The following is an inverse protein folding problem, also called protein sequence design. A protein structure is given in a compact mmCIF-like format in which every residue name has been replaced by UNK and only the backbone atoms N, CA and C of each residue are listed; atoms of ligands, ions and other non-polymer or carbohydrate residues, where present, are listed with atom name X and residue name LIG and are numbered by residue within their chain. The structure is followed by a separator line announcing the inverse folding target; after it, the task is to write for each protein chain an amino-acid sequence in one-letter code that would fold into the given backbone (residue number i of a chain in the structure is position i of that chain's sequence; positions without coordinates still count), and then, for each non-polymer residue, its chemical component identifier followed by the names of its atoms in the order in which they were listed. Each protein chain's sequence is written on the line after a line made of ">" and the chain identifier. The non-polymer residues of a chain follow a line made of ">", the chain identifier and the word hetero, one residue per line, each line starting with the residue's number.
data_IF_981795109407
#
_entry.id   IF_981795109407
#
_cell.length_a   1.000
_cell.length_b   1.000
_cell.length_c   1.000
_cell.angle_alpha   90.00
_cell.angle_beta   90.00
_cell.angle_gamma   90.00
#
_symmetry.space_group_name_H-M   'P 1'
#
loop_
_entity.id
_entity.type
_entity.pdbx_description
1 polymer ?
#
# COMPACT_ATOMS: atom_id res chain seq x y z
N UNK A 1 6.27 -6.90 -5.92
CA UNK A 1 6.40 -8.39 -6.58
C UNK A 1 4.98 -8.79 -6.46
N UNK A 2 4.16 -8.90 -5.15
CA UNK A 2 3.14 -9.57 -4.67
C UNK A 2 1.78 -8.97 -5.08
N UNK A 3 1.88 -7.65 -5.45
CA UNK A 3 1.36 -6.76 -5.67
C UNK A 3 1.02 -6.95 -7.49
N UNK A 4 2.31 -6.98 -7.99
CA UNK A 4 2.12 -6.86 -9.30
C UNK A 4 1.66 -8.41 -9.68
N UNK A 5 1.95 -9.25 -9.06
CA UNK A 5 0.86 -11.23 -9.69
C UNK A 5 -0.41 -10.48 -9.52
N UNK A 6 -1.04 -9.91 -8.06
CA UNK A 6 -2.50 -9.56 -7.87
C UNK A 6 -2.66 -9.23 -9.06
N UNK A 7 -2.16 -7.82 -9.40
CA UNK A 7 -3.01 -7.02 -10.51
C UNK A 7 -2.79 -7.41 -11.64
N UNK A 8 -1.97 -8.51 -11.87
CA UNK A 8 -1.48 -8.87 -13.44
C UNK A 8 -0.74 -7.90 -14.22
N UNK A 9 -0.26 -7.28 -13.17
CA UNK A 9 0.70 -5.95 -14.02
C UNK A 9 1.95 -6.77 -15.14
N UNK A 10 1.73 -5.99 -16.16
CA UNK A 10 2.99 -6.94 -17.16
C UNK A 10 4.13 -5.97 -16.64
N UNK A 11 4.28 -4.41 -16.71
CA UNK A 11 5.10 -3.31 -16.32
C UNK A 11 5.19 -2.86 -15.19
N UNK A 12 5.82 -2.49 -14.71
CA UNK A 12 5.83 -1.25 -13.11
C UNK A 12 7.48 -0.38 -13.77
N UNK A 13 7.76 0.61 -13.87
CA UNK A 13 8.25 1.86 -14.42
C UNK A 13 9.23 1.48 -15.21
N UNK A 14 8.25 1.13 -16.48
CA UNK A 14 8.74 1.27 -17.73
C UNK A 14 9.23 -0.34 -17.36
N UNK A 15 9.32 -1.35 -16.96
CA UNK A 15 10.03 -2.24 -16.99
C UNK A 15 9.42 -3.86 -17.00
N UNK A 16 9.80 -4.23 -17.49
CA UNK A 16 8.61 -5.63 -17.31
C UNK A 16 8.91 -6.20 -15.62
N UNK A 17 7.58 -6.99 -15.19
CA UNK A 17 7.47 -6.65 -13.94
C UNK A 17 7.85 -8.54 -13.49
N UNK A 18 8.48 -8.77 -12.38
CA UNK A 18 8.59 -9.81 -12.38
C UNK A 18 7.59 -11.20 -12.87
N UNK A 19 6.90 -10.98 -12.63
CA UNK A 19 5.40 -11.95 -12.61
C UNK A 19 5.25 -11.89 -14.43
N UNK A 20 5.64 -10.59 -15.33
CA UNK A 20 5.58 -11.03 -16.78
C UNK A 20 6.57 -11.91 -17.26
N UNK A 21 8.12 -11.88 -16.22
CA UNK A 21 9.57 -12.23 -16.96
C UNK A 21 9.38 -13.75 -16.36
N UNK A 22 9.20 -14.00 -15.20
CA UNK A 22 9.63 -15.42 -14.47
C UNK A 22 8.37 -16.08 -14.36
N UNK A 23 7.03 -15.33 -14.11
CA UNK A 23 5.55 -16.28 -13.87
C UNK A 23 5.44 -15.50 -12.48
N UNK A 24 3.85 -15.83 -12.03
CA UNK A 24 3.16 -15.98 -10.93
C UNK A 24 4.23 -16.65 -9.63
N UNK A 25 4.45 -17.87 -9.69
CA UNK A 25 5.11 -18.85 -8.84
C UNK A 25 6.24 -18.36 -8.26
N UNK A 26 7.66 -18.22 -9.26
CA UNK A 26 8.72 -17.68 -9.08
C UNK A 26 8.67 -16.30 -8.20
N UNK A 27 7.74 -15.17 -8.85
CA UNK A 27 7.55 -13.63 -7.96
C UNK A 27 6.50 -13.99 -6.54
N UNK A 28 5.74 -15.06 -6.61
CA UNK A 28 5.60 -14.99 -5.16
C UNK A 28 6.74 -15.47 -4.20
N UNK A 29 7.30 -16.73 -4.70
CA UNK A 29 8.51 -17.14 -3.59
C UNK A 29 9.28 -15.88 -3.51
N UNK A 30 10.25 -15.19 -4.54
CA UNK A 30 10.51 -13.88 -4.32
C UNK A 30 10.05 -13.08 -3.34
N UNK A 31 8.61 -12.53 -3.64
CA UNK A 31 8.33 -11.81 -2.07
C UNK A 31 8.58 -12.83 -0.99
N UNK A 32 8.25 -13.61 -0.82
CA UNK A 32 8.26 -14.42 0.50
C UNK A 32 9.91 -14.72 1.16
N UNK A 33 10.66 -14.43 0.27
CA UNK A 33 12.36 -14.53 0.19
C UNK A 33 12.69 -13.44 0.91
N UNK A 34 12.27 -12.09 -0.23
CA UNK A 34 12.32 -11.13 0.62
C UNK A 34 11.31 -10.07 2.13
N UNK A 35 10.52 -10.92 2.04
CA UNK A 35 9.94 -10.90 3.31
C UNK A 35 10.57 -11.62 4.47
N UNK A 36 11.37 -12.72 4.64
CA UNK A 36 12.08 -13.36 5.26
C UNK A 36 13.60 -12.58 5.24
N UNK A 37 13.81 -12.23 4.53
CA UNK A 37 15.29 -11.07 4.65
C UNK A 37 14.86 -10.16 5.27
N UNK A 38 13.81 -9.45 5.59
CA UNK A 38 13.69 -8.26 6.27
C UNK A 38 13.44 -8.46 7.60
N UNK A 39 12.99 -9.41 7.81
CA UNK A 39 12.86 -9.84 9.22
C UNK A 39 13.91 -10.35 9.65
N UNK A 40 14.63 -11.15 9.00
CA UNK A 40 16.01 -11.89 9.33
C UNK A 40 17.06 -10.35 9.76
N UNK A 41 16.78 -9.11 8.72
CA UNK A 41 17.21 -7.83 9.21
C UNK A 41 16.87 -7.42 10.67
N UNK A 42 15.99 -7.64 10.60
CA UNK A 42 15.50 -7.14 12.15
C UNK A 42 15.41 -7.70 13.27
N UNK A 43 15.86 -8.78 13.12
CA UNK A 43 15.85 -10.45 14.07
C UNK A 43 16.96 -10.21 15.26
N UNK A 44 17.75 -9.74 14.74
CA UNK A 44 18.96 -9.51 16.15
C UNK A 44 18.04 -7.74 16.74
N UNK A 45 17.18 -7.47 16.68
CA UNK A 45 16.70 -6.17 17.53
C UNK A 45 16.00 -6.92 18.77
N UNK A 46 16.11 -7.30 19.40
CA UNK A 46 15.30 -8.03 20.74
C UNK A 46 14.74 -7.20 21.21
N UNK A 47 13.60 -6.12 20.69
CA UNK A 47 12.53 -5.06 21.09
C UNK A 47 11.28 -5.69 20.60
N UNK A 48 10.76 -5.81 22.45
CA UNK A 48 8.98 -5.96 21.71
C UNK A 48 8.03 -5.37 20.97
N UNK A 49 8.57 -4.27 21.19
CA UNK A 49 7.83 -2.83 20.61
C UNK A 49 7.84 -2.84 18.95
N UNK A 50 8.90 -2.97 18.49
CA UNK A 50 9.18 -3.16 17.28
C UNK A 50 8.75 -4.77 16.51
N UNK A 51 8.66 -5.62 17.25
CA UNK A 51 7.92 -6.96 16.77
C UNK A 51 6.75 -6.42 16.50
N UNK A 52 5.92 -6.28 17.64
CA UNK A 52 4.84 -5.70 17.49
C UNK A 52 4.09 -4.85 16.61
N UNK A 53 5.02 -4.01 16.35
CA UNK A 53 4.24 -2.76 15.77
C UNK A 53 4.36 -3.04 13.71
N UNK A 54 5.84 -3.85 13.34
CA UNK A 54 5.46 -4.62 12.31
C UNK A 54 4.87 -6.18 12.38
N UNK A 55 4.46 -6.49 12.91
CA UNK A 55 3.50 -7.66 13.29
C UNK A 55 2.07 -7.05 12.91
N UNK A 56 1.66 -6.40 13.53
CA UNK A 56 0.37 -5.44 13.49
C UNK A 56 0.36 -4.41 11.85
N UNK A 57 1.27 -4.21 11.60
CA UNK A 57 1.87 -3.60 10.37
C UNK A 57 1.05 -4.47 9.00
N UNK A 58 1.86 -5.26 9.31
CA UNK A 58 1.32 -6.83 8.41
C UNK A 58 -0.04 -7.34 7.81
N UNK A 59 -0.44 -7.41 9.67
CA UNK A 59 -1.89 -7.68 9.32
C UNK A 59 -2.62 -6.79 8.75
N UNK A 60 -2.70 -5.48 9.11
CA UNK A 60 -2.84 -4.30 8.47
C UNK A 60 -3.26 -4.23 6.86
N UNK A 61 -2.10 -4.15 6.12
CA UNK A 61 -1.46 -4.36 4.82
C UNK A 61 -2.32 -5.68 4.36
N UNK A 62 -2.24 -6.67 4.77
CA UNK A 62 -2.88 -7.56 4.34
C UNK A 62 -4.71 -7.63 4.57
N UNK A 63 -5.42 -7.36 5.38
CA UNK A 63 -6.47 -7.18 5.77
C UNK A 63 -6.88 -6.04 4.75
N UNK A 64 -6.09 -4.88 4.62
CA UNK A 64 -6.71 -3.83 3.38
C UNK A 64 -6.53 -4.14 2.14
N UNK A 65 -5.58 -5.29 2.02
CA UNK A 65 -5.65 -5.85 0.04
C UNK A 65 -6.57 -7.18 0.16
N UNK A 66 -6.74 -7.87 1.03
CA UNK A 66 -8.09 -8.26 0.97
C UNK A 66 -9.30 -7.58 1.06
N UNK A 67 -9.49 -6.75 1.81
CA UNK A 67 -11.00 -5.55 1.79
C UNK A 67 -11.24 -5.39 0.50
N UNK A 68 -10.04 -4.85 -0.28
CA UNK A 68 -9.89 -4.00 -1.76
C UNK A 68 -10.40 -5.62 -2.75
N UNK A 69 -10.00 -6.87 -2.33
CA UNK A 69 -10.46 -7.74 -3.60
C UNK A 69 -11.56 -8.12 -3.22
N UNK A 70 -12.39 -8.49 -1.96
CA UNK A 70 -14.16 -8.67 -2.19
C UNK A 70 -14.92 -7.16 -2.07
N UNK A 71 -14.20 -6.07 -2.12
CA UNK A 71 -15.23 -5.27 -2.97
C UNK A 71 -14.93 -4.66 -4.11
N UNK A 72 -13.78 -5.56 -5.20
CA UNK A 72 -14.31 -5.14 -6.71
C UNK A 72 -15.41 -5.62 -7.04
N UNK A 73 -15.86 -4.07 -7.81
CA UNK A 73 -17.29 -4.07 -8.41
C UNK A 73 -18.23 -3.78 -7.88
N UNK A 74 -17.75 -2.94 -6.62
CA UNK A 74 -18.93 -2.60 -5.17
C UNK A 74 -19.31 -1.06 -5.64
N UNK A 75 -20.17 -0.74 -6.09
CA UNK A 75 -20.75 0.65 -6.75
C UNK A 75 -21.12 1.29 -5.40
N UNK A 76 -21.78 0.39 -4.36
CA UNK A 76 -22.00 0.53 -2.93
C UNK A 76 -20.74 1.03 -1.78
N UNK A 77 -19.46 1.17 -2.37
CA UNK A 77 -18.54 1.29 -1.53
C UNK A 77 -18.17 2.70 -1.13
N UNK A 78 -18.73 2.83 0.39
CA UNK A 78 -18.55 3.99 1.08
C UNK A 78 -17.36 5.05 1.02
N UNK A 79 -17.30 6.32 1.17
CA UNK A 79 -16.05 6.90 1.26
C UNK A 79 -15.47 7.02 2.37
N UNK A 80 -15.83 6.51 3.54
CA UNK A 80 -15.62 5.72 4.81
C UNK A 80 -14.49 4.41 4.94
N UNK A 81 -14.99 3.45 3.99
CA UNK A 81 -14.78 2.09 3.75
C UNK A 81 -13.54 1.86 2.99
N UNK A 82 -13.48 3.51 1.74
CA UNK A 82 -12.16 3.98 0.76
C UNK A 82 -11.56 4.44 1.61
N UNK A 83 -11.48 5.29 2.26
CA UNK A 83 -10.15 5.91 3.13
C UNK A 83 -9.81 5.01 4.17
N UNK A 84 -10.44 3.75 5.02
CA UNK A 84 -9.87 2.54 5.69
C UNK A 84 -8.88 1.92 4.81
N UNK A 85 -9.57 1.44 4.00
CA UNK A 85 -8.49 0.90 2.96
C UNK A 85 -7.65 1.27 2.73
N UNK A 86 -7.11 2.64 1.64
CA UNK A 86 -5.71 3.04 1.97
C UNK A 86 -5.09 3.72 2.84
N UNK A 87 -5.88 3.65 3.76
CA UNK A 87 -5.16 3.71 4.90
C UNK A 87 -4.07 2.47 5.52
N UNK A 88 -4.86 1.39 5.12
CA UNK A 88 -4.01 0.20 5.74
C UNK A 88 -3.17 -0.55 4.55
N UNK A 89 -3.18 0.28 3.29
CA UNK A 89 -2.70 -0.40 2.37
C UNK A 89 -1.36 0.39 2.20
N UNK A 90 -1.54 1.57 2.55
CA UNK A 90 -0.24 2.63 2.15
C UNK A 90 0.08 3.62 3.56
N UNK A 91 -0.49 4.39 4.12
CA UNK A 91 -0.40 5.10 5.16
C UNK A 91 -0.16 4.59 6.49
N UNK A 92 -0.60 3.50 7.22
CA UNK A 92 0.33 2.69 8.14
C UNK A 92 1.60 2.11 8.27
N UNK A 93 2.12 1.86 6.70
CA UNK A 93 3.66 1.79 6.61
C UNK A 93 4.05 2.78 6.57
N UNK A 94 3.57 3.79 6.17
CA UNK A 94 4.95 5.07 6.24
C UNK A 94 4.87 5.82 7.97
N UNK A 95 3.35 5.59 8.31
CA UNK A 95 3.42 5.96 9.87
C UNK A 95 3.96 5.13 11.05
N UNK A 96 4.11 3.78 10.47
CA UNK A 96 5.15 2.49 11.52
C UNK A 96 6.32 2.95 11.04
N UNK A 97 6.97 3.30 10.12
CA UNK A 97 8.43 3.74 9.53
C UNK A 97 8.49 4.53 10.15
N UNK A 98 7.82 5.97 10.29
CA UNK A 98 8.29 7.12 11.11
C UNK A 98 8.23 6.77 13.07
N UNK A 99 7.52 6.29 12.96
CA UNK A 99 7.09 5.67 14.54
C UNK A 99 8.59 5.06 14.56
N UNK A 100 9.11 3.73 14.15
CA UNK A 100 9.57 3.04 14.80
C UNK A 100 11.08 3.70 14.47
N UNK A 101 11.57 4.64 13.58
CA UNK A 101 12.42 5.23 13.03
C UNK A 101 12.71 6.27 14.14
N UNK A 102 11.75 7.00 14.71
CA UNK A 102 12.42 8.24 15.35
C UNK A 102 12.47 7.11 17.32
N UNK A 103 11.46 6.37 17.13
CA UNK A 103 11.60 5.17 18.43
C UNK A 103 12.82 4.63 18.47
N UNK A 104 13.69 4.02 17.49
CA UNK A 104 15.04 3.75 17.56
C UNK A 104 15.94 4.90 17.79
N UNK A 105 16.11 5.88 17.51
CA UNK A 105 16.71 7.30 17.58
C UNK A 105 16.94 7.95 19.00
N UNK A 106 15.92 7.39 20.18
CA UNK A 106 15.66 7.91 21.23
C UNK A 106 14.74 9.41 21.28
N UNK A 107 14.25 9.46 19.97
CA UNK A 107 13.26 10.84 20.11
C UNK A 107 12.22 10.41 20.95
N UNK A 108 11.89 11.93 21.41
CA UNK A 108 10.42 11.92 22.73
C UNK A 108 9.64 12.00 22.53
N UNK A 109 8.87 11.25 23.12
CA UNK A 109 7.05 10.70 22.86
C UNK A 109 6.34 12.07 22.15
N UNK A 110 6.51 13.36 22.00
CA UNK A 110 6.17 14.05 21.15
C UNK A 110 6.57 14.10 20.06
N UNK A 111 7.62 13.86 19.86
CA UNK A 111 8.32 13.70 18.23
C UNK A 111 8.07 12.67 17.90
N UNK A 112 8.12 11.09 18.47
CA UNK A 112 7.63 9.87 17.48
C UNK A 112 6.21 9.94 16.94
N UNK A 113 5.50 10.61 18.39
CA UNK A 113 3.80 10.95 17.98
C UNK A 113 3.50 11.93 16.46
N UNK A 114 4.56 12.84 16.67
CA UNK A 114 4.12 13.63 15.43
C UNK A 114 4.54 13.32 14.30
N UNK A 115 6.00 12.53 14.43
CA UNK A 115 6.60 11.93 13.05
C UNK A 115 5.18 10.88 12.60
N UNK A 116 4.96 9.98 13.50
CA UNK A 116 3.90 8.62 12.86
C UNK A 116 2.62 9.61 12.54
N UNK A 117 2.24 10.39 12.97
CA UNK A 117 1.19 11.06 12.10
C UNK A 117 1.21 11.71 11.18
N UNK A 118 2.69 12.72 10.53
CA UNK A 118 3.01 12.97 9.51
C UNK A 118 3.41 11.78 8.71
N UNK A 119 3.65 10.80 8.86
CA UNK A 119 3.74 9.37 7.91
C UNK A 119 2.50 8.97 7.59
N UNK A 120 1.55 8.76 8.39
CA UNK A 120 0.26 8.79 8.03
C UNK A 120 -0.62 9.62 7.08
N UNK A 121 -0.42 11.02 7.26
CA UNK A 121 -0.85 12.06 6.62
C UNK A 121 -0.47 12.16 5.38
N UNK A 122 0.84 12.00 5.19
CA UNK A 122 1.86 11.67 3.66
C UNK A 122 1.28 10.53 2.75
N UNK A 123 0.81 9.53 3.32
CA UNK A 123 0.69 7.99 3.09
C UNK A 123 -0.83 8.33 2.77
N UNK A 124 -1.85 9.10 3.34
CA UNK A 124 -3.38 9.35 2.82
C UNK A 124 -3.22 10.11 1.28
N UNK A 125 -2.38 11.15 1.49
CA UNK A 125 -2.12 12.36 0.96
C UNK A 125 -1.55 11.53 -0.17
N UNK A 126 -0.80 10.60 -0.63
CA UNK A 126 -0.27 10.21 -1.62
C UNK A 126 -0.97 8.78 -2.15
N UNK A 127 -1.83 8.32 -1.54
CA UNK A 127 -2.36 7.50 -2.19
C UNK A 127 -4.04 8.39 -3.12
N UNK A 128 -4.40 9.44 -2.10
CA UNK A 128 -5.61 9.65 -2.64
C UNK A 128 -4.74 10.75 -4.36
N UNK A 129 -3.80 10.90 -3.86
CA UNK A 129 -2.93 11.78 -5.49
C UNK A 129 -3.36 10.57 -6.33
N UNK A 130 -1.94 9.58 -6.01
CA UNK A 130 -2.00 8.31 -7.39
C UNK A 130 -3.36 7.94 -7.70
N UNK A 131 -4.52 7.45 -6.65
CA UNK A 131 -5.67 7.34 -6.96
C UNK A 131 -6.41 8.73 -8.45
N UNK A 132 -6.48 10.22 -8.02
CA UNK A 132 -6.42 10.79 -8.63
C UNK A 132 -6.02 11.00 -10.16
N UNK A 133 -4.81 10.46 -10.29
CA UNK A 133 -3.92 10.45 -11.28
C UNK A 133 -4.30 9.05 -12.48
N UNK A 134 -4.56 8.35 -11.74
CA UNK A 134 -5.26 7.30 -12.17
C UNK A 134 -6.10 7.45 -13.43
N UNK A 135 -6.98 8.92 -13.38
CA UNK A 135 -8.51 8.81 -13.76
C UNK A 135 -7.72 10.20 -14.36
N UNK A 136 -7.30 11.30 -14.58
CA UNK A 136 -6.87 12.34 -15.05
C UNK A 136 -5.24 12.37 -15.70
N UNK A 137 -4.46 11.70 -15.00
CA UNK A 137 -3.20 11.44 -16.42
C UNK A 137 -3.51 11.12 -17.73
N UNK A 138 -2.12 11.68 -18.53
CA UNK A 138 -2.28 10.70 -19.99
C UNK A 138 -1.22 9.56 -20.03
N UNK A 139 -1.87 8.66 -20.75
CA UNK A 139 -0.86 7.52 -20.92
C UNK A 139 0.46 7.17 -21.00
N UNK A 140 0.70 8.65 -21.05
CA UNK A 140 2.59 8.75 -21.28
C UNK A 140 3.21 9.11 -20.29
N UNK A 141 2.62 9.54 -19.29
CA UNK A 141 2.89 9.86 -17.58
C UNK A 141 3.20 8.91 -16.17
N UNK A 142 1.97 8.09 -16.68
CA UNK A 142 1.37 6.91 -15.82
C UNK A 142 2.12 5.73 -15.79
N UNK A 143 2.74 5.40 -17.27
CA UNK A 143 3.07 3.87 -17.63
C UNK A 143 1.88 3.11 -17.52
N UNK A 144 0.95 3.06 -17.27
CA UNK A 144 -0.40 2.54 -17.71
C UNK A 144 -1.34 3.11 -17.72
N UNK A 145 -2.83 2.38 -18.66
CA UNK A 145 -3.68 2.91 -19.47
C UNK A 145 -4.13 3.87 -18.35
N UNK A 146 -5.06 4.77 -18.65
CA UNK A 146 -5.99 5.83 -17.88
C UNK A 146 -6.89 5.16 -17.58
N UNK A 147 -7.58 5.19 -16.08
CA UNK A 147 -8.97 4.73 -15.76
C UNK A 147 -8.42 3.15 -14.80
N UNK A 148 -7.25 2.71 -14.58
CA UNK A 148 -7.17 1.22 -15.03
C UNK A 148 -7.82 0.75 -13.64
N UNK A 149 -8.07 1.65 -12.75
CA UNK A 149 -8.23 0.76 -11.15
C UNK A 149 -9.87 0.63 -11.71
N UNK A 150 -10.38 1.60 -12.39
CA UNK A 150 -11.93 1.25 -12.40
C UNK A 150 -12.02 0.31 -13.63
N UNK A 151 -11.35 0.03 -14.51
CA UNK A 151 -11.53 -1.29 -15.11
C UNK A 151 -11.17 -2.67 -14.51
N UNK A 152 -10.61 -2.19 -13.38
CA UNK A 152 -9.86 -3.71 -12.39
C UNK A 152 -11.58 -3.70 -11.86
N UNK A 153 -12.52 -3.19 -11.20
CA UNK A 153 -12.81 -2.70 -10.34
C UNK A 153 -13.21 -2.49 -9.22
N UNK A 154 -12.08 -1.40 -9.43
CA UNK A 154 -11.68 -0.54 -7.81
C UNK A 154 -12.31 0.33 -8.12
N UNK A 155 -13.23 0.59 -6.70
CA UNK A 155 -13.75 1.33 -7.07
C UNK A 155 -13.26 2.83 -5.96
N UNK A 156 -12.77 3.88 -6.56
CA UNK A 156 -11.09 4.95 -5.90
C UNK A 156 -12.13 6.20 -5.37
N UNK A 157 -11.51 7.32 -5.17
CA UNK A 157 -12.60 8.46 -4.37
C UNK A 157 -13.12 9.48 -5.52
N UNK A 158 -12.74 9.76 -6.40
CA UNK A 158 -13.33 9.93 -7.90
C UNK A 158 -14.57 9.14 -8.46
N UNK A 159 -14.47 8.06 -8.64
CA UNK A 159 -15.64 7.37 -8.72
C UNK A 159 -16.48 7.50 -7.23
N UNK A 160 -16.52 7.50 -6.55
CA UNK A 160 -17.51 6.91 -5.45
C UNK A 160 -18.01 8.56 -5.37
N UNK A 161 -17.32 9.80 -5.34
CA UNK A 161 -18.07 11.28 -5.88
C UNK A 161 -18.65 11.31 -6.76
N UNK A 162 -18.03 10.65 -8.20
CA UNK A 162 -19.02 10.80 -9.10
C UNK A 162 -20.41 10.37 -9.03
N UNK A 163 -20.69 9.31 -8.66
CA UNK A 163 -21.67 8.51 -8.38
C UNK A 163 -22.62 9.22 -7.69
N UNK A 164 -22.15 9.96 -6.47
CA UNK A 164 -22.83 10.71 -5.65
C UNK A 164 -23.57 12.12 -6.00
N UNK A 165 -22.79 12.75 -7.18
CA UNK A 165 -23.20 13.91 -7.83
C UNK A 165 -23.37 14.08 -8.66
#
# INVERSE_FOLDING_TARGET
>A
VHDDVIDEAATRRGRETASAKWGNLVSVLAGDFLFAQAFAAISHIADRRIIAALSQLVSNMCEGEITQFLNIFNPAQTEEEYLLRIQKKTADFLACACDLGSYMADAGEAVTDGLKEYGYCVGMAFQITDDILDVTGDDGELGKPVGNDLRQGIITLPAIYTLRH
#
